data_IF_107969897292
#
_entry.id   IF_107969897292
#
_cell.length_a   1.000
_cell.length_b   1.000
_cell.length_c   1.000
_cell.angle_alpha   90.00
_cell.angle_beta   90.00
_cell.angle_gamma   90.00
#
_symmetry.space_group_name_H-M   'P 1'
#
loop_
_entity.id
_entity.type
_entity.pdbx_description
1 polymer ?
#
# COMPACT_ATOMS: atom_id res chain seq x y z
N UNK A 1 -16.41 4.44 -3.08
CA UNK A 1 -15.75 3.73 -2.00
C UNK A 1 -16.95 2.24 -2.02
N UNK A 2 -16.12 1.26 -2.24
CA UNK A 2 -17.38 -0.11 -1.85
C UNK A 2 -18.03 -0.21 -0.32
N UNK A 3 -19.32 -0.35 -0.58
CA UNK A 3 -19.53 -1.08 1.20
C UNK A 3 -19.65 -2.19 1.50
N UNK A 4 -18.55 -2.30 2.12
CA UNK A 4 -18.39 -3.69 2.84
C UNK A 4 -18.74 -3.81 4.27
N UNK A 5 -19.40 -5.07 4.77
CA UNK A 5 -19.79 -5.45 5.71
C UNK A 5 -18.72 -6.57 6.54
N UNK A 6 -18.60 -6.01 7.38
CA UNK A 6 -17.66 -7.33 8.13
C UNK A 6 -18.11 -7.45 10.07
N UNK A 7 -17.90 -8.87 9.92
CA UNK A 7 -18.05 -9.26 11.30
C UNK A 7 -17.24 -8.43 12.32
N UNK A 8 -17.33 -8.65 13.52
CA UNK A 8 -16.49 -7.99 14.89
C UNK A 8 -17.32 -8.60 16.01
N UNK A 9 -15.92 -9.48 16.94
CA UNK A 9 -16.73 -9.80 18.15
C UNK A 9 -17.10 -8.56 19.11
N UNK A 10 -18.49 -8.83 19.99
CA UNK A 10 -19.18 -7.94 20.34
C UNK A 10 -18.13 -7.07 21.28
N UNK A 11 -17.31 -7.31 21.78
CA UNK A 11 -15.99 -6.99 23.05
C UNK A 11 -15.32 -6.03 21.84
N UNK A 12 -15.15 -6.24 20.85
CA UNK A 12 -14.50 -5.36 19.72
C UNK A 12 -15.05 -4.15 19.36
N UNK A 13 -16.57 -4.55 19.24
CA UNK A 13 -17.49 -3.49 18.71
C UNK A 13 -17.77 -2.78 19.59
N UNK A 14 -17.84 -2.88 20.62
CA UNK A 14 -17.87 -2.22 21.75
C UNK A 14 -16.95 -1.55 22.04
N UNK A 15 -15.85 -1.91 22.34
CA UNK A 15 -14.38 -0.78 22.30
C UNK A 15 -14.11 0.14 21.44
N UNK A 16 -14.60 -0.06 19.90
CA UNK A 16 -14.88 0.65 18.75
C UNK A 16 -15.46 1.74 18.88
N UNK A 17 -16.92 1.35 19.08
CA UNK A 17 -17.83 1.89 19.56
C UNK A 17 -17.67 3.34 20.61
N UNK A 18 -16.84 2.75 21.41
CA UNK A 18 -15.96 3.79 22.68
C UNK A 18 -15.27 4.71 22.04
N UNK A 19 -14.27 4.44 21.47
CA UNK A 19 -13.11 5.39 20.65
C UNK A 19 -13.91 6.08 19.65
N UNK A 20 -14.60 5.78 19.19
CA UNK A 20 -15.77 6.38 18.01
C UNK A 20 -15.99 8.00 18.03
N UNK A 21 -16.62 7.26 19.82
CA UNK A 21 -17.58 8.64 20.14
C UNK A 21 -16.20 9.62 21.15
N UNK A 22 -15.39 9.00 22.01
CA UNK A 22 -14.50 9.74 22.43
C UNK A 22 -13.69 10.66 21.00
N UNK A 23 -13.53 10.73 20.27
CA UNK A 23 -12.84 10.61 19.15
C UNK A 23 -13.83 11.99 17.89
N UNK A 24 -15.21 12.27 18.56
CA UNK A 24 -15.98 12.20 17.78
C UNK A 24 -16.15 12.03 16.00
N UNK A 25 -15.85 10.68 16.05
CA UNK A 25 -16.00 10.08 14.51
C UNK A 25 -16.82 8.45 14.29
N UNK A 26 -16.74 8.39 13.63
CA UNK A 26 -17.49 6.97 13.11
C UNK A 26 -16.81 5.72 12.73
N UNK A 27 -17.06 4.56 13.49
CA UNK A 27 -16.42 3.17 13.54
C UNK A 27 -15.57 3.04 12.26
N UNK A 28 -16.23 3.01 11.23
CA UNK A 28 -15.93 2.93 9.73
C UNK A 28 -14.88 4.10 9.37
N UNK A 29 -14.94 5.08 9.81
CA UNK A 29 -13.72 6.35 9.72
C UNK A 29 -12.44 5.66 10.40
N UNK A 30 -12.92 5.23 12.06
CA UNK A 30 -11.53 4.88 12.58
C UNK A 30 -11.17 3.43 12.08
N UNK A 31 -11.65 2.42 11.29
CA UNK A 31 -11.54 1.57 10.67
C UNK A 31 -10.23 1.90 9.51
N UNK A 32 -11.02 2.76 8.50
CA UNK A 32 -10.15 3.57 7.39
C UNK A 32 -8.55 3.96 7.74
N UNK A 33 -8.73 4.55 8.69
CA UNK A 33 -7.29 5.14 9.34
C UNK A 33 -6.91 3.95 9.68
N UNK A 34 -7.00 3.34 10.75
CA UNK A 34 -6.39 2.00 10.98
C UNK A 34 -5.57 1.37 9.78
N UNK A 35 -6.59 1.14 8.79
CA UNK A 35 -6.41 0.58 7.43
C UNK A 35 -5.10 1.54 7.15
N UNK A 36 -5.76 2.40 6.65
CA UNK A 36 -4.51 3.56 5.84
C UNK A 36 -3.21 3.17 6.42
N UNK A 37 -3.30 3.24 7.69
CA UNK A 37 -2.24 3.83 8.65
C UNK A 37 -1.19 2.37 8.49
N UNK A 38 -1.90 1.34 8.62
CA UNK A 38 -1.18 -0.22 8.52
C UNK A 38 -0.92 -0.51 7.47
N UNK A 39 -1.33 -0.55 6.05
CA UNK A 39 -1.36 -0.95 5.08
C UNK A 39 -0.91 -0.23 3.93
N UNK A 40 -1.50 1.25 4.15
CA UNK A 40 -1.25 2.52 3.21
C UNK A 40 -0.42 2.74 2.24
N UNK A 41 1.41 2.22 2.85
CA UNK A 41 2.34 2.32 1.94
C UNK A 41 2.67 0.64 1.25
N UNK A 42 2.20 -0.23 2.01
CA UNK A 42 2.35 -1.87 1.09
C UNK A 42 1.07 -1.40 -0.38
N UNK A 43 0.36 -0.73 0.38
CA UNK A 43 -0.44 -0.44 -1.04
C UNK A 43 -0.15 0.10 -1.77
N UNK A 44 0.25 1.48 -1.44
CA UNK A 44 0.96 2.13 -2.89
C UNK A 44 2.08 1.39 -3.37
N UNK A 45 3.15 1.05 -2.34
CA UNK A 45 4.61 0.24 -3.14
C UNK A 45 3.64 -1.13 -4.05
N UNK A 46 2.54 -1.51 -4.14
CA UNK A 46 2.25 -2.79 -4.82
C UNK A 46 1.81 -2.19 -6.36
N UNK A 47 0.91 -0.98 -6.12
CA UNK A 47 0.28 -0.40 -6.97
C UNK A 47 1.45 0.17 -7.59
N UNK A 48 2.26 1.24 -7.18
CA UNK A 48 3.67 1.14 -8.32
C UNK A 48 4.34 -0.20 -9.04
N UNK A 49 4.10 -0.67 -8.04
CA UNK A 49 5.18 -2.01 -8.61
C UNK A 49 4.34 -3.03 -9.69
N UNK A 50 2.78 -2.94 -9.58
CA UNK A 50 2.14 -3.55 -10.56
C UNK A 50 2.20 -2.66 -12.00
N UNK A 51 2.38 -1.33 -11.98
CA UNK A 51 2.38 -0.06 -12.92
C UNK A 51 3.62 -0.36 -13.71
N UNK A 52 4.59 -0.39 -13.11
CA UNK A 52 6.12 -0.46 -13.60
C UNK A 52 5.79 -1.61 -14.47
N UNK A 53 5.94 -2.65 -13.80
CA UNK A 53 5.64 -4.40 -14.32
C UNK A 53 4.88 -4.03 -15.87
N UNK A 54 3.54 -3.61 -15.50
CA UNK A 54 2.68 -3.47 -16.65
C UNK A 54 3.90 -2.72 -17.29
N UNK A 55 3.81 -1.37 -17.82
CA UNK A 55 5.17 -0.72 -18.55
C UNK A 55 5.82 -1.18 -19.16
N UNK A 56 7.02 -2.33 -18.55
CA UNK A 56 7.99 -2.98 -18.94
C UNK A 56 7.31 -4.09 -19.76
N UNK A 57 6.26 -4.79 -19.56
CA UNK A 57 5.92 -5.54 -20.24
C UNK A 57 5.22 -5.05 -21.98
N UNK A 58 4.44 -3.91 -21.37
CA UNK A 58 4.11 -3.06 -22.84
C UNK A 58 5.43 -2.99 -23.52
N UNK A 59 6.22 -2.27 -23.45
CA UNK A 59 7.74 -1.50 -23.84
C UNK A 59 8.82 -2.33 -23.04
N UNK A 60 9.18 -3.30 -23.41
CA UNK A 60 10.61 -3.88 -22.78
C UNK A 60 11.60 -2.80 -23.11
N UNK A 61 11.82 -2.03 -23.33
CA UNK A 61 12.87 -1.00 -23.74
C UNK A 61 12.77 0.06 -23.44
N UNK A 62 11.53 0.49 -22.30
CA UNK A 62 11.20 1.23 -21.17
C UNK A 62 12.43 1.29 -19.87
N UNK A 63 13.14 -0.14 -19.78
CA UNK A 63 13.95 -0.52 -18.40
C UNK A 63 15.08 -0.61 -19.20
N UNK A 64 16.15 -0.06 -18.37
CA UNK A 64 17.26 -0.48 -18.85
C UNK A 64 17.83 -1.56 -17.99
N UNK A 65 19.09 -2.13 -18.69
CA UNK A 65 19.39 -4.08 -18.13
C UNK A 65 20.67 -3.48 -17.16
N UNK A 66 20.63 -4.05 -16.02
CA UNK A 66 21.67 -4.33 -15.13
C UNK A 66 23.25 -4.12 -15.73
N UNK A 67 23.50 -4.28 -16.56
CA UNK A 67 24.65 -4.56 -17.45
C UNK A 67 25.23 -3.22 -18.57
N UNK A 68 24.18 -2.93 -19.08
CA UNK A 68 23.80 -1.22 -19.15
C UNK A 68 24.13 -0.22 -17.82
N UNK A 69 23.53 -0.67 -16.83
CA UNK A 69 23.49 0.55 -15.74
C UNK A 69 24.80 0.41 -14.80
N UNK A 70 25.79 -0.66 -14.88
CA UNK A 70 26.99 -0.99 -14.37
C UNK A 70 27.77 0.01 -14.60
N UNK A 71 28.44 0.91 -13.87
CA UNK A 71 29.34 1.62 -14.15
C UNK A 71 30.55 0.71 -14.82
N UNK A 72 31.45 0.77 -15.89
CA UNK A 72 32.32 0.16 -16.30
C UNK A 72 33.67 0.39 -15.40
N UNK A 73 33.77 -0.57 -14.45
CA UNK A 73 35.40 -0.80 -13.60
C UNK A 73 36.34 -0.06 -14.48
N UNK A 74 36.78 0.45 -14.49
CA UNK A 74 38.25 1.26 -15.31
C UNK A 74 39.46 0.29 -14.38
N UNK A 75 39.46 -0.81 -15.14
CA UNK A 75 40.60 -1.55 -14.57
C UNK A 75 41.98 -0.75 -15.15
N UNK A 76 42.61 0.16 -14.28
CA UNK A 76 43.79 0.49 -14.68
C UNK A 76 44.68 -0.46 -14.45
N UNK A 77 45.07 -1.20 -15.72
CA UNK A 77 46.26 -1.91 -15.09
C UNK A 77 47.79 -0.70 -16.01
#
# INVERSE_FOLDING_TARGET
MKRTMIYLPDQTHQGLRKIAFEHKTSIAELIRRAVDRAYGEDIEDIRDGEEELAKYLADPSSAISWNELRPKKKVNV
#
